data_IF_949844358150
#
_entry.id   IF_949844358150
#
_cell.length_a   1.000
_cell.length_b   1.000
_cell.length_c   1.000
_cell.angle_alpha   90.00
_cell.angle_beta   90.00
_cell.angle_gamma   90.00
#
_symmetry.space_group_name_H-M   'P 1'
#
loop_
_entity.id
_entity.type
_entity.pdbx_description
1 polymer ?
#
# COMPACT_ATOMS: atom_id res chain seq x y z
N UNK A 1 5.37 10.71 -16.33
CA UNK A 1 4.90 10.75 -15.12
C UNK A 1 5.70 12.00 -14.01
N UNK A 2 7.24 11.30 -14.26
CA UNK A 2 8.36 11.84 -13.50
C UNK A 2 8.98 12.55 -13.68
N UNK A 3 8.60 13.31 -15.32
CA UNK A 3 9.39 14.46 -15.80
C UNK A 3 8.55 15.75 -15.55
N UNK A 4 7.47 15.40 -14.70
CA UNK A 4 6.31 16.52 -14.18
C UNK A 4 5.98 16.44 -12.68
N UNK A 5 6.45 15.79 -12.17
CA UNK A 5 5.94 15.61 -10.26
C UNK A 5 7.25 14.93 -9.96
N UNK A 6 7.75 15.06 -8.72
CA UNK A 6 8.62 14.74 -7.82
C UNK A 6 8.25 13.40 -7.17
N UNK A 7 8.72 12.14 -7.10
CA UNK A 7 8.58 11.29 -7.19
C UNK A 7 7.97 11.02 -5.57
N UNK A 8 8.47 11.56 -4.76
CA UNK A 8 7.25 11.54 -3.47
C UNK A 8 5.66 11.89 -3.12
N UNK A 9 5.76 13.03 -4.86
CA UNK A 9 4.48 13.76 -4.64
C UNK A 9 3.52 13.00 -4.71
N UNK A 10 4.03 12.21 -5.48
CA UNK A 10 3.37 11.45 -6.68
C UNK A 10 3.00 10.15 -5.64
N UNK A 11 4.03 9.79 -4.89
CA UNK A 11 3.86 8.37 -4.30
C UNK A 11 2.89 9.06 -2.21
N UNK A 12 3.67 10.21 -2.29
CA UNK A 12 2.25 10.55 -0.92
C UNK A 12 0.84 10.93 -1.41
N UNK A 13 0.31 10.80 -2.83
CA UNK A 13 -0.75 10.92 -3.33
C UNK A 13 -1.36 9.78 -3.55
N UNK A 14 -0.67 8.60 -3.80
CA UNK A 14 -1.17 7.23 -3.99
C UNK A 14 -1.17 6.64 -2.43
N UNK A 15 -0.28 7.09 -1.65
CA UNK A 15 -0.67 6.37 -0.40
C UNK A 15 -1.76 6.97 0.28
N UNK A 16 -1.71 8.16 -0.15
CA UNK A 16 -3.31 9.68 0.47
C UNK A 16 -4.21 8.18 -0.03
N UNK A 17 -4.81 8.29 -1.23
CA UNK A 17 -5.32 7.63 -1.70
C UNK A 17 -5.85 6.31 -1.34
N UNK A 18 -4.54 5.38 -1.11
CA UNK A 18 -5.04 3.90 -0.90
C UNK A 18 -5.59 3.71 0.70
N UNK A 19 -4.89 5.10 1.41
CA UNK A 19 -5.24 5.15 3.39
C UNK A 19 -6.79 5.31 3.12
N UNK A 20 -7.72 6.22 2.27
CA UNK A 20 -8.90 6.05 2.26
C UNK A 20 -9.57 5.54 1.82
N UNK A 21 -9.04 4.10 0.88
CA UNK A 21 -9.83 2.90 0.73
C UNK A 21 -9.62 2.09 1.45
N UNK A 22 -8.41 1.90 2.34
CA UNK A 22 -8.19 0.43 3.12
C UNK A 22 -8.20 0.96 4.19
N UNK A 23 -8.19 2.20 5.18
CA UNK A 23 -7.71 2.61 6.33
C UNK A 23 -6.50 2.47 6.63
N UNK A 24 -6.28 1.94 8.57
CA UNK A 24 -5.51 1.70 8.84
C UNK A 24 -5.18 0.35 8.86
N UNK A 25 -4.22 -0.01 8.48
CA UNK A 25 -4.16 -1.74 7.81
C UNK A 25 -3.09 -2.67 8.83
N UNK A 26 -2.59 -1.62 10.01
CA UNK A 26 -1.44 -2.13 10.76
C UNK A 26 -2.25 -2.75 11.83
N UNK A 27 -3.67 -2.20 11.52
CA UNK A 27 -4.59 -3.10 12.90
C UNK A 27 -4.73 -4.49 12.49
N UNK A 28 -4.79 -4.97 11.38
CA UNK A 28 -5.08 -6.27 10.78
C UNK A 28 -3.47 -6.89 10.70
N UNK A 29 -2.32 -6.33 10.93
CA UNK A 29 -1.18 -7.14 11.26
C UNK A 29 -0.67 -6.81 9.79
N UNK A 30 -1.02 -5.85 8.69
CA UNK A 30 -0.36 -5.50 7.46
C UNK A 30 0.33 -4.07 8.34
N UNK A 31 1.98 -3.86 8.34
CA UNK A 31 2.22 -3.06 8.09
C UNK A 31 2.81 -2.68 6.82
N UNK A 32 2.26 -1.33 6.32
CA UNK A 32 2.62 -0.73 4.98
C UNK A 32 3.74 -0.31 4.96
N UNK A 33 5.09 0.08 4.29
CA UNK A 33 6.32 -0.08 4.29
C UNK A 33 6.33 1.71 3.80
N UNK A 34 7.79 1.97 4.33
CA UNK A 34 7.91 3.70 4.49
C UNK A 34 7.77 4.07 3.47
N UNK A 35 8.56 3.25 2.52
CA UNK A 35 8.74 3.67 0.93
C UNK A 35 7.21 3.86 0.20
N UNK A 36 7.12 5.01 -0.40
CA UNK A 36 5.98 4.67 -1.68
C UNK A 36 6.20 3.43 -2.65
N UNK A 37 4.86 3.59 -3.51
CA UNK A 37 4.78 2.31 -4.15
C UNK A 37 5.53 2.82 -5.37
N UNK A 38 6.18 3.65 -6.03
CA UNK A 38 7.03 4.11 -7.28
C UNK A 38 8.34 4.06 -6.92
N UNK A 39 8.98 4.53 -5.72
CA UNK A 39 10.06 4.41 -5.14
C UNK A 39 10.45 2.62 -4.91
N UNK A 40 9.40 1.94 -4.70
CA UNK A 40 9.59 0.70 -4.38
C UNK A 40 9.85 0.02 -5.38
N UNK A 41 9.38 0.50 -6.73
CA UNK A 41 9.10 -0.43 -7.80
C UNK A 41 10.56 0.50 -8.40
N UNK A 42 11.37 1.55 -8.33
CA UNK A 42 12.78 1.82 -8.81
C UNK A 42 13.73 1.48 -7.62
N UNK A 43 13.33 1.00 -6.76
CA UNK A 43 14.64 0.41 -6.30
C UNK A 43 14.14 -1.30 -6.12
N UNK A 44 13.55 -1.92 -5.95
CA UNK A 44 12.78 -3.29 -5.38
C UNK A 44 12.54 -4.04 -6.82
N UNK A 45 12.05 -2.96 -8.07
CA UNK A 45 11.88 -3.61 -9.15
C UNK A 45 10.24 -4.22 -9.40
N UNK A 46 9.79 -4.06 -8.12
CA UNK A 46 8.45 -4.37 -7.89
C UNK A 46 7.73 -3.43 -6.31
N UNK A 47 6.31 -3.43 -6.60
CA UNK A 47 5.41 -3.03 -5.52
C UNK A 47 4.90 -4.28 -5.04
N UNK A 48 4.43 -4.31 -3.84
CA UNK A 48 3.66 -5.26 -2.94
C UNK A 48 2.12 -4.63 -3.87
N UNK A 49 1.05 -4.79 -3.91
CA UNK A 49 0.16 -5.03 -4.47
C UNK A 49 -0.93 -5.30 -3.30
N UNK A 50 -1.98 -4.81 -2.65
CA UNK A 50 -2.90 -5.56 -1.93
C UNK A 50 -4.27 -5.29 -2.69
N UNK A 51 -4.88 -6.68 -2.67
CA UNK A 51 -6.45 -7.01 -3.29
C UNK A 51 -7.61 -6.76 -2.70
N UNK A 52 -8.62 -5.88 -3.54
CA UNK A 52 -9.69 -5.56 -2.13
C UNK A 52 -10.19 -6.60 -1.62
N UNK A 53 -10.65 -7.49 -2.20
CA UNK A 53 -11.40 -8.57 -1.81
C UNK A 53 -10.78 -9.67 -1.14
N UNK A 54 -9.38 -9.56 -0.50
CA UNK A 54 -8.61 -10.09 -0.21
C UNK A 54 -8.43 -9.17 1.49
N UNK A 55 -8.46 -8.04 1.24
CA UNK A 55 -8.66 -7.22 2.56
C UNK A 55 -9.69 -6.94 3.09
N UNK A 56 -11.14 -7.63 2.48
CA UNK A 56 -12.51 -7.34 2.69
C UNK A 56 -12.75 -8.83 3.67
N UNK A 57 -11.70 -10.53 3.41
CA UNK A 57 -11.47 -11.18 4.15
C UNK A 57 -10.63 -11.39 5.45
N UNK A 58 -9.80 -10.80 5.23
CA UNK A 58 -8.79 -10.06 6.37
C UNK A 58 -9.89 -8.91 7.52
N UNK A 59 -10.25 -8.65 6.59
CA UNK A 59 -11.63 -7.53 8.10
C UNK A 59 -12.46 -8.31 8.34
N UNK A 60 -13.02 -9.35 7.88
CA UNK A 60 -14.05 -10.40 8.26
C UNK A 60 -13.50 -11.53 9.00
N UNK A 61 -12.25 -11.65 9.10
CA UNK A 61 -11.61 -12.71 10.05
C UNK A 61 -11.60 -13.72 9.27
N UNK A 62 -11.80 -14.17 8.43
CA UNK A 62 -11.74 -15.01 7.08
C UNK A 62 -10.28 -15.76 6.49
N UNK A 63 -9.27 -14.64 6.70
CA UNK A 63 -8.07 -14.86 6.59
C UNK A 63 -7.38 -13.97 8.08
N UNK A 64 -6.84 -14.59 8.38
CA UNK A 64 -5.72 -14.39 9.60
C UNK A 64 -4.30 -14.37 9.18
N UNK A 65 -3.87 -13.22 9.38
CA UNK A 65 -2.38 -12.92 8.96
C UNK A 65 -1.24 -13.99 10.41
N UNK A 66 -0.39 -14.42 10.06
CA UNK A 66 0.65 -14.91 10.79
C UNK A 66 2.18 -14.48 10.06
N UNK A 67 3.22 -14.47 11.32
CA UNK A 67 4.14 -13.82 11.69
C UNK A 67 4.96 -14.42 10.32
#
# INVERSE_FOLDING_TARGET
MMKWFPLWLVDRILVSMANMVFGNTEKYGLKRPTEGPLQLKNSDGKTPVLDLGTMEKIKSGEIKLVP
#
